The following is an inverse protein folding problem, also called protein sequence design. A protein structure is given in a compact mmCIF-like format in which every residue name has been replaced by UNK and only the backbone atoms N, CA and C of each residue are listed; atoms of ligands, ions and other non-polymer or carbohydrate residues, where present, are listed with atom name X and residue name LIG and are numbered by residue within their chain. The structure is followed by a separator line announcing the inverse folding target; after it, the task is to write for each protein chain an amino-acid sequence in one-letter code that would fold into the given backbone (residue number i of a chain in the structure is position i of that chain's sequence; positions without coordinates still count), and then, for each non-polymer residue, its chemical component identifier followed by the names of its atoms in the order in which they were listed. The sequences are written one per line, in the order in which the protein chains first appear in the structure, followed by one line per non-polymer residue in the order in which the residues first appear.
data_IF_966370080719
#
_entry.id   IF_966370080719
#
_cell.length_a   1.000
_cell.length_b   1.000
_cell.length_c   1.000
_cell.angle_alpha   90.00
_cell.angle_beta   90.00
_cell.angle_gamma   90.00
#
_symmetry.space_group_name_H-M   'P 1'
#
loop_
_entity.id
_entity.type
_entity.pdbx_description
1 polymer ?
#
# COMPACT_ATOMS: atom_id res chain seq x y z
N UNK A 1 41.45 8.32 -1.67
CA UNK A 1 39.83 7.57 -1.03
C UNK A 1 38.87 8.13 -0.38
N UNK A 2 39.27 9.69 0.26
CA UNK A 2 38.40 10.22 0.82
C UNK A 2 37.07 11.25 -0.32
N UNK A 3 37.50 11.21 -1.68
CA UNK A 3 36.63 12.09 -2.33
C UNK A 3 35.69 11.31 -3.00
N UNK A 4 35.91 9.87 -3.24
CA UNK A 4 35.60 8.80 -3.89
C UNK A 4 33.84 8.33 -3.18
N UNK A 5 33.83 8.78 -1.60
CA UNK A 5 32.86 8.35 -1.16
C UNK A 5 31.65 9.77 -1.15
N UNK A 6 32.63 11.07 -1.30
CA UNK A 6 31.80 12.18 -1.23
C UNK A 6 30.97 12.09 -2.49
N UNK A 7 31.53 11.65 -4.26
CA UNK A 7 30.34 11.52 -5.15
C UNK A 7 29.72 10.54 -5.08
N UNK A 8 30.00 9.53 -4.77
CA UNK A 8 28.60 8.12 -4.39
C UNK A 8 27.50 8.79 -3.33
N UNK A 9 27.82 9.57 -2.62
CA UNK A 9 26.75 9.94 -1.58
C UNK A 9 26.00 11.18 -2.28
N UNK A 10 26.53 12.54 -3.44
CA UNK A 10 25.71 13.39 -4.43
C UNK A 10 25.45 12.28 -5.28
N UNK A 11 25.66 11.50 -5.64
CA UNK A 11 25.10 10.78 -6.64
C UNK A 11 23.28 10.13 -5.99
N UNK A 12 23.84 9.65 -5.20
CA UNK A 12 22.56 8.87 -4.49
C UNK A 12 21.87 9.81 -4.02
N UNK A 13 22.14 11.11 -3.51
CA UNK A 13 21.48 12.27 -3.08
C UNK A 13 20.42 12.46 -4.46
N UNK A 14 20.94 13.02 -5.02
CA UNK A 14 20.68 13.38 -6.70
C UNK A 14 19.27 12.64 -7.02
N UNK A 15 19.79 10.92 -7.02
CA UNK A 15 18.75 9.85 -7.44
C UNK A 15 17.66 10.05 -6.82
N UNK A 16 17.76 9.94 -5.59
CA UNK A 16 16.54 9.84 -4.74
C UNK A 16 15.74 11.13 -4.74
N UNK A 17 16.22 12.58 -5.00
CA UNK A 17 15.77 13.54 -5.15
C UNK A 17 14.79 13.71 -6.69
N UNK A 18 15.62 13.01 -7.54
CA UNK A 18 14.84 12.65 -8.37
C UNK A 18 13.90 11.85 -8.89
N UNK A 19 14.00 10.82 -7.94
CA UNK A 19 12.63 10.12 -7.67
C UNK A 19 11.68 10.34 -6.77
N UNK A 20 12.11 11.76 -6.03
CA UNK A 20 11.27 11.66 -5.50
C UNK A 20 9.99 13.05 -6.18
N UNK A 21 10.90 13.51 -7.00
CA UNK A 21 10.20 14.86 -7.93
C UNK A 21 8.84 13.66 -8.79
N UNK A 22 9.12 12.65 -9.13
CA UNK A 22 7.96 11.79 -10.11
C UNK A 22 6.84 11.84 -9.19
N UNK A 23 6.02 12.12 -9.67
CA UNK A 23 4.16 12.16 -9.33
C UNK A 23 3.51 10.25 -8.45
N UNK A 24 2.96 10.39 -7.61
CA UNK A 24 2.96 8.86 -7.36
C UNK A 24 1.90 8.28 -8.22
N UNK A 25 1.93 8.85 -9.73
CA UNK A 25 1.13 7.87 -10.98
C UNK A 25 2.07 6.74 -11.92
N UNK A 26 1.64 5.50 -11.99
CA UNK A 26 2.67 5.14 -12.58
C UNK A 26 2.89 5.93 -13.94
N UNK A 27 5.23 5.79 -14.38
CA UNK A 27 5.44 6.36 -14.85
C UNK A 27 5.00 5.70 -16.30
N UNK A 28 5.04 6.46 -17.82
CA UNK A 28 4.61 5.93 -19.17
C UNK A 28 5.39 5.11 -19.18
N UNK A 29 5.18 3.67 -20.34
CA UNK A 29 6.21 2.38 -20.40
C UNK A 29 7.62 3.25 -21.22
N UNK A 30 7.59 4.52 -21.68
CA UNK A 30 8.67 5.03 -22.07
C UNK A 30 10.12 5.44 -21.27
N UNK A 31 9.15 6.10 -20.28
CA UNK A 31 9.74 6.29 -19.13
C UNK A 31 10.41 5.45 -17.81
N UNK A 32 9.98 3.93 -18.46
CA UNK A 32 10.37 3.00 -17.32
C UNK A 32 11.45 2.35 -17.43
N UNK A 33 12.48 2.70 -18.21
CA UNK A 33 13.72 2.31 -18.13
C UNK A 33 14.47 3.29 -17.24
N UNK A 34 14.08 4.52 -17.28
CA UNK A 34 14.79 5.30 -16.08
C UNK A 34 14.51 4.60 -14.42
N UNK A 35 13.64 3.93 -14.30
CA UNK A 35 13.80 3.64 -12.79
C UNK A 35 14.70 2.35 -12.74
N UNK A 36 14.67 1.21 -13.51
CA UNK A 36 16.13 0.47 -13.59
C UNK A 36 17.58 1.46 -13.65
N UNK A 37 17.89 2.04 -13.92
CA UNK A 37 18.75 3.24 -13.82
C UNK A 37 19.14 3.95 -12.53
N UNK A 38 17.53 4.40 -11.66
CA UNK A 38 17.68 4.88 -10.47
C UNK A 38 18.21 3.43 -9.38
N UNK A 39 17.18 2.46 -9.64
CA UNK A 39 17.54 1.04 -9.11
C UNK A 39 19.37 0.85 -8.51
N UNK A 40 19.47 0.55 -10.16
CA UNK A 40 21.11 0.46 -10.33
C UNK A 40 22.17 0.84 -9.55
N UNK A 41 21.80 2.70 -9.49
CA UNK A 41 22.15 4.00 -8.58
C UNK A 41 22.29 3.63 -7.01
N UNK A 42 21.43 2.61 -6.41
CA UNK A 42 20.68 2.26 -5.31
C UNK A 42 21.68 0.92 -4.74
N UNK A 43 22.31 0.14 -5.51
CA UNK A 43 23.07 -1.60 -5.11
C UNK A 43 23.66 -1.28 -4.03
N UNK A 44 24.17 0.36 -3.61
CA UNK A 44 25.03 0.43 -2.83
C UNK A 44 25.04 1.75 -2.75
N UNK A 45 24.18 1.95 -0.81
CA UNK A 45 24.76 1.33 0.04
C UNK A 45 23.91 0.37 0.45
N UNK A 46 24.33 -0.59 1.42
CA UNK A 46 23.32 -1.68 2.25
C UNK A 46 22.62 -0.67 3.46
N UNK A 47 21.18 -0.33 2.89
CA UNK A 47 20.19 0.27 3.54
C UNK A 47 19.03 -0.34 3.40
N UNK A 48 18.17 -1.01 4.11
CA UNK A 48 16.94 -1.72 3.94
C UNK A 48 16.12 0.15 3.20
N UNK A 49 16.00 0.90 3.57
CA UNK A 49 15.37 2.16 2.61
C UNK A 49 15.38 1.90 1.12
N UNK A 50 16.64 2.03 1.11
CA UNK A 50 17.03 1.81 -0.36
C UNK A 50 17.19 0.39 -1.31
N UNK A 51 16.76 -0.50 -0.50
CA UNK A 51 16.16 -1.89 -0.96
C UNK A 51 14.88 -1.73 -1.19
N UNK A 52 13.83 -1.24 -0.07
CA UNK A 52 12.63 -0.98 -0.37
C UNK A 52 12.30 -0.43 -1.40
N UNK A 53 12.84 0.75 -1.69
CA UNK A 53 12.98 1.66 -2.65
C UNK A 53 13.15 1.44 -3.83
N UNK A 54 14.27 0.52 -4.15
CA UNK A 54 14.79 -0.24 -5.49
C UNK A 54 13.40 -1.00 -6.07
N UNK A 55 12.99 -2.04 -4.90
CA UNK A 55 11.96 -3.15 -5.25
C UNK A 55 10.76 -2.39 -6.06
N UNK A 56 10.08 -1.11 -5.28
CA UNK A 56 9.19 -0.43 -5.99
C UNK A 56 9.76 0.29 -6.97
N UNK A 57 10.82 0.56 -7.49
CA UNK A 57 11.32 1.10 -9.23
C UNK A 57 10.75 -0.33 -9.97
N UNK A 58 11.48 -1.28 -9.09
CA UNK A 58 11.16 -2.54 -10.30
C UNK A 58 9.99 -3.39 -10.56
N UNK A 59 9.53 -3.26 -9.51
CA UNK A 59 7.73 -3.32 -9.51
C UNK A 59 6.78 -1.65 -10.40
N UNK A 60 7.14 -1.15 -10.48
CA UNK A 60 6.61 -0.29 -11.59
C UNK A 60 7.13 -0.15 -12.73
N UNK A 61 8.46 -0.29 -12.89
CA UNK A 61 8.82 -0.60 -14.75
C UNK A 61 8.20 -1.83 -14.79
N UNK A 62 8.35 -3.15 -14.46
CA UNK A 62 7.33 -4.37 -14.81
C UNK A 62 6.15 -4.21 -14.91
N UNK A 63 5.29 -3.17 -14.41
CA UNK A 63 3.98 -3.04 -14.32
C UNK A 63 3.17 -2.22 -15.80
N UNK A 64 4.56 -1.52 -15.54
CA UNK A 64 4.48 0.22 -17.23
C UNK A 64 4.89 -0.42 -18.68
N UNK A 65 6.33 -1.22 -18.28
CA UNK A 65 6.78 -1.52 -19.53
C UNK A 65 5.81 -2.61 -20.55
N UNK A 66 4.58 -2.45 -20.78
CA UNK A 66 3.74 -2.87 -21.76
C UNK A 66 3.93 -3.70 -22.90
N UNK A 67 5.20 -2.88 -23.59
CA UNK A 67 5.79 -2.56 -24.93
C UNK A 67 6.49 -4.23 -24.40
N UNK A 68 7.00 -4.77 -23.64
CA UNK A 68 8.25 -5.84 -23.38
C UNK A 68 7.23 -7.05 -23.41
N UNK A 69 7.75 -7.85 -23.92
CA UNK A 69 7.15 -9.44 -23.20
C UNK A 69 7.18 -9.81 -22.02
N UNK A 70 6.47 -10.54 -22.10
CA UNK A 70 5.71 -10.69 -20.45
C UNK A 70 7.05 -11.83 -19.25
N UNK A 71 7.78 -12.41 -20.16
CA UNK A 71 9.34 -12.75 -19.95
C UNK A 71 10.08 -12.12 -19.30
N UNK A 72 10.57 -10.57 -20.36
CA UNK A 72 11.13 -10.09 -19.81
C UNK A 72 10.56 -8.70 -18.68
N UNK A 73 9.35 -8.81 -18.46
CA UNK A 73 8.60 -8.36 -17.34
C UNK A 73 8.61 -8.57 -16.12
N UNK A 74 8.45 -9.66 -16.30
CA UNK A 74 8.83 -10.86 -14.78
C UNK A 74 10.38 -10.78 -14.21
N UNK A 75 11.50 -10.75 -14.84
CA UNK A 75 12.60 -10.33 -14.49
C UNK A 75 12.72 -9.28 -13.47
N UNK A 76 12.54 -7.76 -13.58
CA UNK A 76 12.57 -6.79 -12.62
C UNK A 76 11.35 -7.39 -11.48
N UNK A 77 10.13 -8.11 -11.26
CA UNK A 77 9.42 -8.25 -10.33
C UNK A 77 10.23 -9.65 -9.29
N UNK A 78 11.09 -10.17 -10.16
CA UNK A 78 12.02 -11.06 -9.31
C UNK A 78 13.21 -10.23 -8.52
N UNK A 79 14.31 -9.62 -9.49
CA UNK A 79 14.81 -9.01 -8.65
C UNK A 79 14.02 -7.92 -7.37
N UNK A 80 12.94 -7.26 -8.01
CA UNK A 80 12.08 -6.53 -6.68
C UNK A 80 11.55 -7.66 -5.11
N UNK A 81 11.10 -8.77 -5.80
CA UNK A 81 11.00 -9.59 -4.19
C UNK A 81 12.44 -9.86 -4.00
N UNK A 82 13.47 -10.30 -4.23
CA UNK A 82 14.53 -10.03 -3.80
C UNK A 82 15.13 -8.69 -2.94
N UNK A 83 15.31 -8.25 -3.51
CA UNK A 83 15.50 -6.77 -2.56
C UNK A 83 14.77 -6.63 -1.71
N UNK A 84 12.97 -6.68 -1.49
CA UNK A 84 12.26 -6.60 -0.62
C UNK A 84 12.88 -7.83 0.25
N UNK A 85 12.69 -8.71 -0.10
CA UNK A 85 13.43 -10.17 1.32
C UNK A 85 14.78 -9.94 1.95
N UNK A 86 16.04 -9.30 1.39
CA UNK A 86 17.02 -8.85 1.74
C UNK A 86 16.32 -7.79 2.67
N UNK A 87 15.32 -6.24 2.05
CA UNK A 87 15.39 -5.24 2.83
C UNK A 87 14.83 -5.67 4.45
N UNK A 88 14.01 -7.22 4.35
CA UNK A 88 13.05 -7.66 5.38
C UNK A 88 14.50 -8.30 6.43
N UNK A 89 14.94 -8.91 6.11
CA UNK A 89 15.92 -9.61 6.89
C UNK A 89 16.97 -8.25 7.66
N UNK A 90 17.29 -7.15 7.01
CA UNK A 90 18.20 -6.02 7.49
C UNK A 90 16.97 -5.81 8.65
N UNK A 91 15.99 -5.36 8.10
CA UNK A 91 15.18 -4.91 9.10
C UNK A 91 14.50 -5.72 10.74
N UNK A 92 14.91 -7.12 10.20
CA UNK A 92 14.65 -8.27 11.35
C UNK A 92 15.60 -7.79 12.62
N UNK A 93 17.34 -7.72 11.88
CA UNK A 93 18.20 -7.96 12.18
C UNK A 93 18.44 -6.19 13.19
N UNK A 94 18.13 -5.37 12.87
CA UNK A 94 17.71 -3.90 13.17
C UNK A 94 16.86 -4.45 14.69
N UNK A 95 15.60 -5.12 14.10
CA UNK A 95 14.67 -5.01 15.28
C UNK A 95 15.21 -5.94 16.32
N UNK A 96 16.05 -6.95 16.16
CA UNK A 96 16.14 -7.65 17.05
C UNK A 96 17.68 -7.28 18.50
N UNK A 97 17.92 -5.92 17.56
CA UNK A 97 19.01 -5.18 18.42
C UNK A 97 18.70 -4.05 19.02
N UNK A 98 17.13 -4.06 18.96
CA UNK A 98 16.67 -2.48 19.95
C UNK A 98 16.37 -3.13 21.17
N UNK A 99 16.87 -2.84 22.01
CA UNK A 99 16.38 -3.12 23.34
C UNK A 99 14.82 -2.62 24.32
N UNK A 100 13.97 -2.34 23.55
CA UNK A 100 12.89 -1.84 23.31
C UNK A 100 11.47 -2.93 23.30
N UNK A 101 9.98 -2.94 24.45
CA UNK A 101 8.95 -3.58 24.71
C UNK A 101 8.42 -3.86 22.56
N UNK A 102 9.32 -3.40 22.01
CA UNK A 102 9.11 -3.85 20.57
C UNK A 102 9.63 -5.16 20.25
N UNK A 103 10.13 -5.81 20.86
CA UNK A 103 10.05 -7.44 20.31
C UNK A 103 9.35 -8.47 19.61
N UNK A 104 7.88 -8.26 21.12
CA UNK A 104 6.73 -9.16 20.36
C UNK A 104 6.15 -8.33 19.19
N UNK A 105 6.63 -7.43 18.51
CA UNK A 105 5.69 -7.06 17.59
C UNK A 105 6.62 -6.42 16.37
N UNK A 106 6.20 -7.23 14.93
CA UNK A 106 7.03 -6.42 13.63
C UNK A 106 7.42 -4.87 13.61
N UNK A 107 7.98 -4.22 13.49
CA UNK A 107 7.58 -2.90 12.93
C UNK A 107 7.24 -2.41 12.44
N UNK A 108 6.44 -1.00 12.03
CA UNK A 108 5.65 -0.54 10.73
C UNK A 108 6.94 -0.60 9.48
N UNK A 109 7.71 -0.62 9.59
CA UNK A 109 8.80 -1.02 8.09
C UNK A 109 8.69 -2.37 7.62
N UNK A 110 8.79 -3.33 8.78
CA UNK A 110 8.21 -4.58 9.05
C UNK A 110 7.41 -5.07 8.25
N UNK A 111 5.78 -4.01 8.88
CA UNK A 111 4.37 -4.37 7.96
C UNK A 111 4.77 -3.97 6.02
N UNK A 112 5.19 -2.83 6.38
CA UNK A 112 5.41 -2.36 4.87
C UNK A 112 5.82 -3.32 4.11
N UNK A 113 7.13 -3.79 4.43
CA UNK A 113 8.04 -4.59 3.47
C UNK A 113 7.09 -5.87 3.21
N UNK A 114 6.15 -6.07 3.99
CA UNK A 114 5.14 -7.90 4.16
C UNK A 114 3.80 -7.32 3.52
N UNK A 115 3.28 -6.50 3.24
CA UNK A 115 2.47 -5.79 2.02
C UNK A 115 3.14 -5.48 1.13
N UNK A 116 4.11 -5.24 0.63
CA UNK A 116 4.52 -5.11 -0.68
C UNK A 116 4.51 -6.52 -0.90
N UNK A 117 5.72 -7.23 -0.46
CA UNK A 117 5.32 -8.82 -0.58
C UNK A 117 4.12 -9.74 -1.19
N UNK A 118 3.27 -9.41 -0.16
CA UNK A 118 1.78 -9.60 -0.47
C UNK A 118 1.39 -9.60 -1.80
N UNK A 119 1.71 -8.08 -2.45
CA UNK A 119 1.24 -7.71 -4.11
C UNK A 119 1.61 -8.64 -4.88
N UNK A 120 2.91 -8.75 -4.81
CA UNK A 120 4.04 -9.43 -5.94
C UNK A 120 3.54 -10.81 -6.65
N UNK A 121 2.41 -11.39 -6.01
CA UNK A 121 1.88 -12.52 -6.98
C UNK A 121 0.59 -11.70 -7.92
N UNK A 122 -0.55 -10.49 -7.47
CA UNK A 122 -0.93 -10.19 -8.26
C UNK A 122 0.05 -9.35 -9.33
N UNK A 123 0.94 -8.82 -9.13
CA UNK A 123 1.60 -8.19 -9.66
C UNK A 123 2.33 -8.51 -11.06
N UNK A 124 2.47 -10.14 -10.80
CA UNK A 124 3.01 -11.11 -11.44
C UNK A 124 1.69 -11.59 -12.20
N UNK A 125 0.75 -11.44 -12.07
CA UNK A 125 -0.55 -11.95 -12.79
C UNK A 125 -0.95 -10.84 -13.37
N UNK A 126 -0.79 -9.61 -13.15
CA UNK A 126 -0.94 -8.18 -13.94
C UNK A 126 -0.24 -8.73 -15.02
N UNK A 127 1.03 -8.69 -15.13
CA UNK A 127 1.87 -8.53 -16.62
C UNK A 127 1.65 -9.89 -17.09
N UNK A 128 1.07 -10.88 -16.62
CA UNK A 128 0.48 -12.38 -17.52
C UNK A 128 -0.71 -12.09 -18.22
N UNK A 129 -1.71 -10.94 -17.53
CA UNK A 129 -3.08 -10.48 -17.80
C UNK A 129 -3.88 -11.56 -17.32
N UNK A 130 -3.90 -12.53 -16.00
CA UNK A 130 -4.22 -13.53 -15.71
C UNK A 130 -5.28 -13.92 -14.34
N UNK A 131 -4.97 -12.28 -13.73
CA UNK A 131 -5.70 -12.31 -12.01
C UNK A 131 -6.63 -13.33 -12.49
N UNK A 132 -6.51 -14.47 -11.62
CA UNK A 132 -7.96 -15.42 -11.29
C UNK A 132 -8.85 -14.91 -10.37
N UNK A 133 -9.42 -15.34 -9.59
CA UNK A 133 -10.68 -15.44 -8.33
C UNK A 133 -9.85 -15.72 -7.25
N UNK A 134 -8.88 -17.09 -7.68
CA UNK A 134 -8.00 -17.36 -6.36
C UNK A 134 -7.01 -16.70 -6.26
N UNK A 135 -6.40 -15.97 -7.12
CA UNK A 135 -5.27 -14.74 -7.03
C UNK A 135 -5.73 -13.41 -6.31
N UNK A 136 -6.90 -13.00 -6.49
CA UNK A 136 -7.73 -11.97 -5.38
C UNK A 136 -8.04 -12.37 -4.43
N UNK A 137 -7.89 -13.72 -4.01
CA UNK A 137 -8.64 -14.39 -2.20
C UNK A 137 -7.26 -13.93 -2.00
N UNK A 138 -6.26 -15.05 -2.23
CA UNK A 138 -5.05 -15.07 -1.65
C UNK A 138 -4.21 -13.86 -1.23
N UNK A 139 -5.06 -12.87 -2.48
CA UNK A 139 -4.21 -11.32 -1.71
C UNK A 139 -4.67 -10.76 -0.58
N UNK A 140 -6.26 -11.18 -0.69
CA UNK A 140 -7.01 -10.52 0.61
C UNK A 140 -6.57 -11.10 1.74
N UNK A 141 -6.91 -12.50 1.60
CA UNK A 141 -6.18 -13.17 2.66
C UNK A 141 -5.22 -12.80 3.61
N UNK A 142 -3.99 -12.66 2.72
CA UNK A 142 -2.68 -11.83 2.69
C UNK A 142 -2.75 -10.99 3.71
N UNK A 143 -3.63 -9.79 2.95
CA UNK A 143 -3.39 -8.43 3.95
C UNK A 143 -4.12 -8.48 4.97
N UNK A 144 -5.26 -9.26 5.24
CA UNK A 144 -6.11 -9.81 6.91
C UNK A 144 -5.14 -10.10 7.99
N UNK A 145 -4.36 -11.04 7.11
CA UNK A 145 -2.79 -11.23 8.16
C UNK A 145 -2.31 -10.05 8.75
N UNK A 146 -1.72 -9.09 7.93
CA UNK A 146 -1.27 -7.98 8.22
C UNK A 146 -1.86 -6.90 8.84
N UNK A 147 -3.50 -6.53 8.64
CA UNK A 147 -4.09 -5.95 9.67
C UNK A 147 -4.39 -6.52 10.68
N UNK A 148 -4.70 -8.15 10.76
CA UNK A 148 -4.82 -8.49 12.26
C UNK A 148 -3.10 -8.08 13.18
N UNK A 149 -1.98 -8.25 12.57
CA UNK A 149 -0.70 -8.08 13.41
C UNK A 149 -0.87 -6.22 13.35
N UNK A 150 -1.19 -5.17 12.39
CA UNK A 150 -1.05 -4.02 12.63
C UNK A 150 -1.91 -4.02 13.60
N UNK A 151 -3.02 -4.33 14.05
CA UNK A 151 -4.18 -4.61 15.20
C UNK A 151 -3.88 -4.68 16.37
N UNK A 152 -2.86 -6.10 16.08
CA UNK A 152 -2.31 -6.21 17.64
C UNK A 152 -1.62 -5.19 18.19
N UNK A 153 -0.75 -4.63 17.23
CA UNK A 153 0.21 -3.36 17.50
C UNK A 153 0.03 -2.50 18.07
N UNK A 154 -1.59 -2.09 17.83
CA UNK A 154 -2.09 -0.92 17.93
C UNK A 154 -2.58 -1.32 19.15
N UNK A 155 -3.30 -2.59 19.67
CA UNK A 155 -3.90 -2.31 20.98
C UNK A 155 -2.68 -2.78 21.88
N UNK A 156 -1.71 -3.37 21.56
CA UNK A 156 -0.62 -2.95 22.48
C UNK A 156 0.05 -1.94 23.23
N UNK A 157 0.30 -0.71 22.36
CA UNK A 157 0.22 0.40 22.33
C UNK A 157 -0.50 1.49 22.97
N UNK A 158 -1.88 1.13 22.67
CA UNK A 158 -3.33 1.97 23.21
C UNK A 158 -3.28 1.39 24.69
N UNK A 159 -3.67 0.29 25.13
CA UNK A 159 -3.34 -0.81 26.24
C UNK A 159 -2.54 -0.66 27.25
N UNK A 160 -1.60 -1.44 26.85
CA UNK A 160 -0.49 -1.87 27.80
C UNK A 160 1.11 -0.52 27.93
N UNK A 161 0.88 0.79 27.53
CA UNK A 161 1.64 1.82 27.32
C UNK A 161 1.31 2.73 28.29
N UNK A 162 1.27 3.14 29.87
CA UNK A 162 0.95 4.32 30.12
C UNK A 162 1.23 5.55 29.51
N UNK A 163 0.04 6.37 28.93
CA UNK A 163 0.88 7.62 27.93
C UNK A 163 0.91 8.72 28.18
N UNK A 164 2.00 8.18 29.92
CA UNK A 164 3.06 9.47 30.11
C UNK A 164 4.44 8.55 29.55
N UNK A 165 5.16 7.57 28.69
CA UNK A 165 5.65 6.74 27.81
C UNK A 165 5.44 6.41 26.39
N UNK A 166 4.46 6.66 26.06
CA UNK A 166 3.65 6.75 24.44
C UNK A 166 5.66 6.88 23.71
N UNK A 167 6.14 5.83 23.67
CA UNK A 167 7.48 5.72 22.56
C UNK A 167 6.80 7.02 21.03
N UNK A 168 7.54 7.93 20.87
CA UNK A 168 7.80 8.40 19.61
C UNK A 168 7.71 7.09 18.11
N UNK A 169 6.47 7.30 17.09
CA UNK A 169 6.23 6.10 16.53
C UNK A 169 4.98 5.31 16.69
N UNK A 170 4.39 5.25 17.85
CA UNK A 170 3.11 4.42 18.19
C UNK A 170 1.60 5.30 16.91
N UNK A 171 2.15 6.51 16.69
CA UNK A 171 1.06 7.13 15.29
C UNK A 171 1.06 6.34 13.99
N UNK A 172 2.54 5.71 13.75
CA UNK A 172 2.71 5.03 12.75
C UNK A 172 1.79 3.73 12.57
N UNK A 173 1.76 3.13 13.21
CA UNK A 173 1.14 1.71 13.75
C UNK A 173 -0.44 1.94 13.33
N UNK A 174 -1.12 3.00 14.11
CA UNK A 174 -2.28 3.44 14.05
C UNK A 174 -2.61 3.78 12.42
N UNK A 175 -1.95 4.32 11.83
CA UNK A 175 -1.66 4.94 10.37
C UNK A 175 -1.60 3.88 9.27
N UNK A 176 -0.52 2.73 9.87
CA UNK A 176 -0.53 1.19 8.54
C UNK A 176 -1.63 0.84 8.92
N UNK A 177 -2.21 0.12 10.08
CA UNK A 177 -3.39 0.00 10.35
C UNK A 177 -4.24 0.89 9.32
N UNK A 178 -4.66 1.48 9.37
CA UNK A 178 -5.52 2.24 8.18
C UNK A 178 -5.51 2.00 6.85
N UNK A 179 -4.48 2.23 6.80
CA UNK A 179 -4.03 1.84 5.17
C UNK A 179 -4.37 0.80 4.98
N UNK A 180 -3.92 -0.43 5.25
CA UNK A 180 -4.17 -1.48 5.10
C UNK A 180 -5.81 -2.10 5.22
N UNK A 181 -6.32 -1.31 6.19
CA UNK A 181 -8.22 -1.71 5.92
C UNK A 181 -8.57 -0.85 5.11
N UNK A 182 -8.41 0.20 4.87
CA UNK A 182 -8.56 0.62 3.48
C UNK A 182 -8.75 -0.12 2.30
N UNK A 183 -7.51 -0.81 2.32
CA UNK A 183 -7.37 -2.00 1.34
C UNK A 183 -8.03 -3.11 1.26
N UNK A 184 -8.12 -3.63 2.77
CA UNK A 184 -8.82 -4.91 2.75
C UNK A 184 -10.44 -4.64 2.26
N UNK A 185 -11.10 -3.46 2.76
CA UNK A 185 -12.32 -2.81 2.17
C UNK A 185 -12.44 -2.84 0.95
N UNK A 186 -11.43 -2.40 0.14
CA UNK A 186 -11.77 -2.21 -1.52
C UNK A 186 -11.44 -3.86 -1.96
N UNK A 187 -10.13 -4.87 -1.73
CA UNK A 187 -10.09 -5.72 -2.02
C UNK A 187 -10.85 -7.00 -1.63
N UNK A 188 -11.76 -6.76 -0.39
CA UNK A 188 -12.94 -7.89 0.14
C UNK A 188 -13.97 -8.52 -1.09
N UNK A 189 -14.30 -6.56 -1.96
CA UNK A 189 -15.13 -6.98 -3.33
C UNK A 189 -14.48 -7.86 -4.21
N UNK A 190 -13.79 -8.28 -4.37
CA UNK A 190 -13.33 -9.40 -5.45
C UNK A 190 -13.42 -9.09 -6.75
N UNK A 191 -13.35 -7.51 -6.64
CA UNK A 191 -13.78 -7.03 -8.37
C UNK A 191 -12.48 -6.93 -9.05
N UNK A 192 -12.96 -7.70 -10.05
CA UNK A 192 -11.91 -7.52 -11.82
C UNK A 192 -11.18 -6.25 -11.80
N UNK A 193 -12.40 -5.56 -11.41
CA UNK A 193 -11.97 -3.94 -12.47
C UNK A 193 -11.36 -2.74 -10.88
N UNK A 194 -11.19 -3.28 -10.34
CA UNK A 194 -10.59 -2.51 -8.96
C UNK A 194 -10.27 -3.09 -7.79
N UNK A 195 -8.89 -2.67 -7.55
CA UNK A 195 -8.11 -3.45 -6.92
C UNK A 195 -7.10 -2.46 -6.03
N UNK A 196 -6.53 -2.57 -4.83
CA UNK A 196 -5.60 -1.65 -4.26
C UNK A 196 -4.56 -2.49 -3.85
N UNK A 197 -2.94 -1.42 -3.76
CA UNK A 197 -2.36 -1.69 -3.50
C UNK A 197 -1.68 -0.75 -2.76
N UNK A 198 -0.17 -0.78 -1.81
CA UNK A 198 0.42 -0.04 -1.43
C UNK A 198 1.05 0.96 -2.47
N UNK A 199 1.18 1.88 -1.52
CA UNK A 199 1.65 3.33 -2.34
C UNK A 199 3.09 3.24 -2.91
N UNK A 200 3.89 4.09 -4.08
CA UNK A 200 4.75 4.13 -4.50
C UNK A 200 5.11 5.03 -3.23
N UNK A 201 7.02 4.88 -3.04
CA UNK A 201 7.41 5.63 -1.88
C UNK A 201 7.75 6.96 -2.13
N UNK A 202 7.16 7.64 -3.49
CA UNK A 202 7.55 9.09 -3.99
C UNK A 202 6.76 9.87 -3.27
N UNK A 203 6.89 10.79 -3.00
CA UNK A 203 6.05 12.33 -2.76
C UNK A 203 4.65 12.53 -3.52
N UNK A 204 3.68 12.87 -2.58
CA UNK A 204 2.97 13.43 -3.32
C UNK A 204 3.17 15.04 -3.95
N UNK A 205 2.77 15.64 -4.71
CA UNK A 205 2.81 16.89 -5.05
C UNK A 205 2.28 17.61 -3.46
N UNK A 206 2.55 17.05 -2.83
CA UNK A 206 1.77 17.91 -1.18
C UNK A 206 3.00 18.20 -0.37
N UNK A 207 3.29 19.04 0.52
CA UNK A 207 4.16 19.44 1.29
C UNK A 207 5.12 18.61 2.68
N UNK A 208 4.93 16.88 2.45
CA UNK A 208 5.08 15.88 3.18
C UNK A 208 6.39 15.06 2.77
N UNK A 209 6.82 14.41 3.62
CA UNK A 209 7.94 13.41 3.09
C UNK A 209 7.09 12.37 3.03
N UNK A 210 7.79 11.08 1.78
CA UNK A 210 7.03 9.78 1.89
C UNK A 210 6.53 8.70 3.28
N UNK A 211 7.68 9.82 4.27
CA UNK A 211 7.45 8.52 5.35
C UNK A 211 6.66 9.40 6.35
N UNK A 212 5.66 10.04 6.24
CA UNK A 212 4.94 10.66 7.09
C UNK A 212 3.51 10.75 6.33
N UNK A 213 3.27 10.39 4.62
CA UNK A 213 1.80 10.11 4.45
C UNK A 213 1.64 8.45 4.36
N UNK A 214 0.13 7.70 4.48
CA UNK A 214 -0.15 6.78 4.49
C UNK A 214 -1.69 6.87 2.93
N UNK A 215 -1.15 5.81 2.46
CA UNK A 215 -1.33 6.26 1.05
C UNK A 215 -1.16 4.85 0.36
N UNK A 216 -2.32 4.87 -0.70
CA UNK A 216 -2.84 3.41 -1.26
C UNK A 216 -3.06 3.99 -2.69
N UNK A 217 -2.60 3.14 -3.97
CA UNK A 217 -3.23 3.05 -4.89
C UNK A 217 -4.45 1.83 -5.09
N UNK A 218 -5.09 3.20 -5.91
CA UNK A 218 -6.39 2.41 -6.85
C UNK A 218 -6.55 2.02 -7.97
N UNK A 219 -6.16 1.01 -8.19
CA UNK A 219 -5.95 0.19 -9.84
C UNK A 219 -7.32 0.08 -10.16
N UNK A 220 -7.66 0.98 -11.15
CA UNK A 220 -8.58 0.84 -12.26
C UNK A 220 -8.39 -0.64 -13.75
N UNK A 221 -8.83 -1.86 -13.12
CA UNK A 221 -8.38 -2.36 -14.23
C UNK A 221 -9.09 -3.12 -15.32
N UNK A 222 -9.01 -3.15 -16.71
CA UNK A 222 -9.58 -4.64 -17.24
C UNK A 222 -9.30 -5.21 -18.41
N UNK A 223 -9.81 -6.30 -18.08
CA UNK A 223 -8.99 -7.79 -18.32
C UNK A 223 -7.62 -8.08 -18.09
N UNK A 224 -7.45 -7.60 -16.56
CA UNK A 224 -5.47 -7.81 -16.07
C UNK A 224 -5.07 -6.91 -16.82
N UNK A 225 -5.59 -5.69 -17.17
CA UNK A 225 -4.55 -4.49 -17.89
C UNK A 225 -4.85 -3.64 -16.63
N UNK A 226 -3.74 -2.95 -16.87
CA UNK A 226 -4.10 -1.34 -15.95
C UNK A 226 -4.63 -0.51 -17.02
N UNK A 227 -5.81 0.09 -16.21
CA UNK A 227 -6.12 1.39 -17.33
C UNK A 227 -5.61 2.73 -16.71
N UNK A 228 -6.13 2.67 -15.41
CA UNK A 228 -5.82 4.08 -14.90
C UNK A 228 -5.49 3.82 -13.07
N UNK A 229 -4.39 4.43 -12.80
CA UNK A 229 -3.52 3.82 -11.65
C UNK A 229 -4.24 5.63 -10.70
N UNK A 230 -4.79 5.72 -9.62
CA UNK A 230 -4.70 6.71 -8.58
C UNK A 230 -4.09 6.88 -7.23
N UNK A 231 -3.78 7.63 -7.20
CA UNK A 231 -2.87 7.78 -5.61
C UNK A 231 -4.28 8.59 -4.89
N UNK A 232 -4.26 7.66 -3.62
CA UNK A 232 -5.22 7.85 -2.83
C UNK A 232 -4.77 8.33 -1.40
N UNK A 233 -5.18 9.55 -0.77
CA UNK A 233 -4.02 9.52 0.95
C UNK A 233 -4.92 8.88 2.06
N UNK A 234 -4.99 8.26 2.64
CA UNK A 234 -5.77 7.79 3.84
C UNK A 234 -6.18 8.50 5.14
N UNK A 235 -6.67 8.93 5.50
CA UNK A 235 -6.10 9.96 7.33
C UNK A 235 -7.67 9.10 7.84
N UNK A 236 -6.76 8.91 8.94
CA UNK A 236 -8.00 8.49 10.36
C UNK A 236 -9.50 9.37 10.30
N UNK A 237 -9.37 10.90 10.20
CA UNK A 237 -10.26 11.72 9.84
C UNK A 237 -10.49 12.50 8.97
N UNK A 238 -11.57 13.13 8.15
CA UNK A 238 -11.26 13.82 6.87
C UNK A 238 -11.64 15.41 7.53
N UNK A 239 -10.70 16.43 7.41
CA UNK A 239 -11.17 17.60 7.91
C UNK A 239 -10.77 18.48 6.57
N UNK A 240 -10.99 19.48 6.55
CA UNK A 240 -11.49 20.68 5.58
C UNK A 240 -9.50 20.88 5.34
N UNK A 241 -8.91 20.94 6.51
CA UNK A 241 -7.12 21.33 6.28
C UNK A 241 -6.65 20.10 5.08
N UNK A 242 -7.27 18.60 5.47
CA UNK A 242 -6.65 18.12 4.56
C UNK A 242 -7.42 17.66 3.37
N UNK A 243 -8.52 18.35 2.77
CA UNK A 243 -8.41 18.96 1.45
C UNK A 243 -7.91 19.94 0.88
N UNK A 244 -7.57 20.85 1.72
CA UNK A 244 -6.61 21.79 1.07
C UNK A 244 -5.42 21.88 1.40
N UNK A 245 -4.99 20.59 1.56
CA UNK A 245 -3.55 20.49 1.85
C UNK A 245 -2.76 19.76 0.82
N UNK A 246 -3.98 18.07 0.42
CA UNK A 246 -3.43 17.72 -0.74
C UNK A 246 -4.58 17.68 -1.96
N UNK A 247 -3.20 16.88 -3.09
CA UNK A 247 -3.98 17.01 -4.43
C UNK A 247 -4.69 15.65 -4.54
N UNK A 248 -3.87 14.38 -3.68
CA UNK A 248 -4.40 12.96 -4.02
C UNK A 248 -6.13 12.97 -3.42
N UNK A 249 -6.36 11.89 -3.56
CA UNK A 249 -8.12 11.55 -3.25
C UNK A 249 -8.10 11.29 -1.79
N UNK A 250 -8.82 11.60 -1.07
CA UNK A 250 -8.91 11.49 0.39
C UNK A 250 -9.52 10.30 0.70
N UNK A 251 -9.04 9.27 1.18
CA UNK A 251 -10.06 7.89 1.98
C UNK A 251 -10.07 8.56 3.54
N UNK A 252 -11.19 8.49 3.98
CA UNK A 252 -11.47 8.16 5.60
C UNK A 252 -11.13 6.95 6.00
N UNK A 253 -10.57 6.70 6.67
CA UNK A 253 -10.16 5.14 7.27
C UNK A 253 -10.67 5.22 8.59
N UNK A 254 -11.23 6.21 9.52
CA UNK A 254 -12.19 5.92 10.53
C UNK A 254 -13.49 6.34 9.95
N UNK A 255 -14.94 5.88 10.19
CA UNK A 255 -15.86 6.11 10.48
C UNK A 255 -16.66 6.55 11.90
N UNK A 256 -16.61 7.67 11.67
CA UNK A 256 -17.24 8.82 12.95
C UNK A 256 -18.61 7.94 13.18
N UNK A 257 -18.83 6.59 14.00
CA UNK A 257 -20.36 6.40 13.72
C UNK A 257 -20.44 5.66 15.38
N UNK A 258 -21.21 6.89 16.41
CA UNK A 258 -21.28 6.92 17.68
C UNK A 258 -20.36 7.72 18.32
N UNK A 259 -20.67 9.04 19.38
CA UNK A 259 -19.97 9.56 19.93
C UNK A 259 -18.85 8.87 21.11
N UNK A 260 -19.17 7.46 21.68
CA UNK A 260 -18.24 6.51 22.27
C UNK A 260 -17.85 5.83 21.77
N UNK A 261 -17.58 5.90 20.37
CA UNK A 261 -17.43 3.93 19.45
C UNK A 261 -16.27 4.92 18.56
N UNK A 262 -15.78 6.01 18.80
CA UNK A 262 -13.94 6.22 17.72
C UNK A 262 -13.58 4.66 17.62
N UNK A 263 -13.82 4.07 16.45
CA UNK A 263 -13.71 2.49 16.15
C UNK A 263 -12.03 2.69 15.57
N UNK A 264 -11.00 2.36 16.33
CA UNK A 264 -10.05 2.15 16.47
C UNK A 264 -10.05 1.28 14.95
N UNK A 265 -8.30 1.12 14.07
CA UNK A 265 -8.44 0.24 12.89
C UNK A 265 -8.57 -1.42 13.35
N UNK A 266 -7.88 -1.24 14.69
CA UNK A 266 -8.61 -3.08 15.45
C UNK A 266 -10.22 -3.25 15.37
N UNK A 267 -11.02 -2.53 15.07
CA UNK A 267 -12.53 -3.04 15.10
C UNK A 267 -12.52 -3.43 13.62
N UNK A 268 -12.23 -2.54 13.10
CA UNK A 268 -12.30 -2.64 11.31
C UNK A 268 -11.91 -4.14 10.81
N UNK A 269 -10.43 -4.18 11.33
CA UNK A 269 -9.68 -5.41 10.78
C UNK A 269 -10.29 -6.85 11.66
N UNK A 270 -10.89 -7.00 13.08
CA UNK A 270 -12.18 -7.48 13.50
C UNK A 270 -13.48 -8.00 12.52
N UNK A 271 -14.36 -6.84 12.56
CA UNK A 271 -15.14 -6.78 11.53
C UNK A 271 -15.22 -8.17 10.13
N UNK A 272 -13.89 -7.30 9.65
CA UNK A 272 -13.51 -8.33 8.26
C UNK A 272 -12.98 -9.51 8.28
N UNK A 273 -12.46 -10.08 9.41
CA UNK A 273 -11.92 -11.03 10.17
C UNK A 273 -13.21 -11.78 9.94
N UNK A 274 -14.08 -11.48 10.90
CA UNK A 274 -15.41 -12.10 10.97
C UNK A 274 -15.71 -12.71 9.99
N UNK A 275 -16.15 -11.78 8.84
CA UNK A 275 -16.81 -11.90 7.72
C UNK A 275 -16.15 -12.90 6.93
N UNK A 276 -14.75 -12.75 6.50
CA UNK A 276 -13.48 -13.93 6.40
C UNK A 276 -13.99 -15.02 6.88
N UNK A 277 -14.44 -15.99 7.86
CA UNK A 277 -14.64 -16.81 8.65
C UNK A 277 -15.82 -16.87 8.42
N UNK A 278 -17.11 -16.48 7.94
CA UNK A 278 -18.17 -17.12 7.77
C UNK A 278 -18.83 -16.54 9.32
N UNK A 279 -18.71 -15.77 9.88
CA UNK A 279 -19.44 -15.87 11.30
C UNK A 279 -19.91 -14.32 11.78
N UNK A 280 -19.60 -13.45 10.51
CA UNK A 280 -20.40 -12.17 10.66
C UNK A 280 -21.74 -12.23 10.86
N UNK A 281 -22.13 -11.45 11.97
CA UNK A 281 -23.83 -11.12 11.59
C UNK A 281 -23.56 -9.65 10.81
N UNK A 282 -25.03 -9.61 10.62
CA UNK A 282 -25.83 -8.79 9.50
C UNK A 282 -25.18 -7.20 10.00
N UNK A 283 -25.20 -7.01 11.36
CA UNK A 283 -24.50 -5.53 11.49
C UNK A 283 -22.61 -5.84 11.38
N UNK A 284 -22.04 -6.44 11.64
CA UNK A 284 -20.70 -6.84 11.23
C UNK A 284 -20.52 -6.36 9.92
N UNK A 285 -21.44 -7.13 9.10
CA UNK A 285 -21.35 -6.75 7.78
C UNK A 285 -21.22 -4.92 7.04
N UNK A 286 -22.52 -4.49 8.09
CA UNK A 286 -22.67 -3.01 7.48
C UNK A 286 -21.53 -2.61 7.81
N UNK A 287 -20.72 -2.49 8.70
CA UNK A 287 -19.96 -1.50 9.00
C UNK A 287 -18.51 -1.47 7.72
N UNK A 288 -17.90 -2.61 7.36
CA UNK A 288 -17.21 -2.54 6.38
C UNK A 288 -17.66 -2.36 4.54
N UNK A 289 -19.39 -2.24 4.64
CA UNK A 289 -19.47 -1.86 3.64
C UNK A 289 -19.58 -0.40 3.61
N UNK A 290 -19.97 0.08 4.89
CA UNK A 290 -19.85 1.43 4.54
C UNK A 290 -18.58 2.36 4.06
N UNK A 291 -17.67 2.01 4.57
CA UNK A 291 -16.15 2.21 3.74
C UNK A 291 -15.92 2.05 2.56
N UNK A 292 -16.22 0.60 2.49
CA UNK A 292 -15.88 0.43 0.76
C UNK A 292 -16.48 0.80 0.34
N UNK A 293 -18.32 1.56 0.13
CA UNK A 293 -19.15 2.42 -0.52
C UNK A 293 -18.15 3.81 -0.78
N UNK A 294 -18.45 4.29 0.72
CA UNK A 294 -17.22 5.47 0.54
C UNK A 294 -15.56 5.54 -0.07
N UNK A 295 -15.40 4.25 0.11
CA UNK A 295 -13.86 4.43 -0.84
C UNK A 295 -14.03 3.93 -2.16
N UNK A 296 -15.16 3.01 -2.80
CA UNK A 296 -15.74 3.00 -4.13
C UNK A 296 -16.13 4.00 -4.72
N UNK A 297 -16.95 5.22 -4.00
CA UNK A 297 -17.67 6.57 -4.55
C UNK A 297 -16.50 7.59 -4.92
N UNK A 298 -15.43 7.58 -3.59
CA UNK A 298 -14.58 8.06 -4.15
C UNK A 298 -13.33 8.06 -5.34
N UNK A 299 -13.18 6.78 -5.17
CA UNK A 299 -12.81 6.03 -6.62
C UNK A 299 -13.02 6.80 -7.76
N UNK A 300 -14.32 6.08 -7.89
CA UNK A 300 -15.27 6.20 -9.08
C UNK A 300 -14.92 7.73 -9.01
N UNK A 301 -15.28 9.02 -8.19
CA UNK A 301 -15.53 10.44 -8.46
C UNK A 301 -13.90 10.73 -9.14
N UNK A 302 -12.65 10.08 -8.20
CA UNK A 302 -10.79 10.56 -9.08
C UNK A 302 -10.59 9.77 -10.46
N UNK A 303 -11.23 8.61 -10.91
CA UNK A 303 -11.28 8.45 -11.49
C UNK A 303 -12.15 8.98 -13.08
N UNK A 304 -13.00 9.35 -12.82
CA UNK A 304 -14.09 10.89 -13.70
C UNK A 304 -12.98 11.86 -13.83
N UNK A 305 -12.50 12.38 -12.89
CA UNK A 305 -11.74 13.81 -12.50
C UNK A 305 -10.28 13.99 -13.23
N UNK A 306 -9.68 12.57 -13.31
CA UNK A 306 -8.37 12.01 -13.97
C UNK A 306 -8.83 11.90 -15.03
N UNK A 307 -9.17 12.59 -16.04
CA UNK A 307 -9.65 11.91 -17.57
C UNK A 307 -8.33 11.18 -18.29
N UNK A 308 -7.73 10.54 -17.79
CA UNK A 308 -7.02 9.48 -18.55
C UNK A 308 -7.90 7.96 -18.49
N UNK A 309 -8.18 7.25 -20.15
CA UNK A 309 -9.12 6.45 -20.38
C UNK A 309 -10.51 6.46 -19.76
N UNK A 310 -11.00 6.67 -21.27
CA UNK A 310 -12.28 6.93 -21.50
C UNK A 310 -12.84 5.24 -21.53
N UNK A 311 -14.31 5.23 -21.05
CA UNK A 311 -15.23 3.86 -20.85
C UNK A 311 -15.42 3.39 -19.98
N UNK A 312 -16.31 3.06 -18.93
CA UNK A 312 -16.86 2.88 -17.72
C UNK A 312 -18.09 1.88 -17.96
N UNK A 313 -17.54 0.97 -18.13
CA UNK A 313 -18.57 -0.64 -18.06
C UNK A 313 -19.52 -0.21 -16.77
N UNK A 314 -20.53 -0.42 -16.25
CA UNK A 314 -21.34 -0.47 -15.12
C UNK A 314 -21.18 -1.93 -14.58
N UNK A 315 -20.70 -2.21 -13.50
CA UNK A 315 -20.68 -3.57 -12.86
C UNK A 315 -21.91 -4.01 -11.89
N UNK A 316 -22.55 -4.90 -12.59
CA UNK A 316 -23.49 -5.77 -11.85
C UNK A 316 -22.85 -6.92 -10.83
N UNK A 317 -24.01 -6.32 -9.56
CA UNK A 317 -23.75 -7.25 -8.73
C UNK A 317 -23.57 -8.94 -8.81
N UNK A 318 -23.07 -9.43 -8.05
CA UNK A 318 -22.10 -11.10 -7.71
C UNK A 318 -23.88 -11.48 -7.78
N UNK A 319 -24.39 -12.64 -8.20
CA UNK A 319 -25.53 -13.53 -8.15
C UNK A 319 -25.11 -14.49 -6.99
N UNK A 320 -25.84 -13.83 -5.80
CA UNK A 320 -25.58 -15.18 -4.92
C UNK A 320 -26.19 -16.19 -5.03
N UNK A 321 -25.34 -17.69 -5.21
CA UNK A 321 -25.64 -18.51 -4.86
C UNK A 321 -26.47 -18.94 -4.28
N UNK A 322 -27.48 -19.43 -4.56
CA UNK A 322 -27.91 -20.72 -3.04
C UNK A 322 -28.02 -21.36 -3.05
N UNK A 323 -27.71 -22.49 -2.21
CA UNK A 323 -27.80 -23.51 -2.04
C UNK A 323 -28.96 -24.01 -0.79
#
# INVERSE_FOLDING_TARGET
MRNYGRYKHKQLANTLRNYDQLNKELLRPEEAPILQEYRKSLEQPDSCFYRQLGGWMLTEAALTQTNLPDSERHSPLDQAEEDWLIAKDMQLKKDKHKKSYRHFLPSTNMLRLDYNLASLEIFRSMVNKDITTEHRLNYYKSLLGLGIKASEAVQFFEQDMPYKQTEPGSENYIGIAHEINASLAINRLGSPTLMSFPALPRADSGHYRPADTHDLQLFKMHWGSIENVLAAEVKTTLQDRHYRRYKAVLIGGALHLHPQNRRTPVTLTELLAKEANGIASTQDINHPNSITDNVVHVARHGFTKTPQCRDIATCTSIPQTRK
#
